data_IF_206078120398
#
_entry.id   IF_206078120398
#
_cell.length_a   1.000
_cell.length_b   1.000
_cell.length_c   1.000
_cell.angle_alpha   90.00
_cell.angle_beta   90.00
_cell.angle_gamma   90.00
#
_symmetry.space_group_name_H-M   'P 1'
#
loop_
_entity.id
_entity.type
_entity.pdbx_description
1 polymer ?
#
# COMPACT_ATOMS: atom_id res chain seq x y z
N UNK A 1 -8.37 -11.67 -15.65
CA UNK A 1 -8.45 -10.71 -14.97
C UNK A 1 -9.84 -9.75 -14.73
N UNK A 2 -11.28 -9.98 -14.30
CA UNK A 2 -12.37 -9.41 -14.48
C UNK A 2 -12.17 -8.22 -14.19
N UNK A 3 -12.29 -6.62 -14.18
CA UNK A 3 -11.90 -5.64 -13.97
C UNK A 3 -13.42 -5.33 -12.88
N UNK A 4 -13.61 -5.97 -11.36
CA UNK A 4 -14.32 -5.46 -10.98
C UNK A 4 -14.82 -4.15 -10.58
N UNK A 5 -15.53 -3.74 -10.90
CA UNK A 5 -15.86 -2.08 -11.25
C UNK A 5 -16.55 -1.57 -9.84
N UNK A 6 -15.64 -1.24 -9.18
CA UNK A 6 -15.75 -0.61 -7.62
C UNK A 6 -16.84 0.61 -7.65
N UNK A 7 -18.03 0.06 -7.78
CA UNK A 7 -19.25 1.00 -7.31
C UNK A 7 -18.97 1.83 -6.27
N UNK A 8 -18.54 3.50 -6.26
CA UNK A 8 -18.34 4.38 -5.31
C UNK A 8 -19.71 5.23 -5.49
N UNK A 9 -20.34 5.78 -4.02
CA UNK A 9 -20.89 6.70 -3.92
C UNK A 9 -20.27 7.95 -3.95
N UNK A 10 -20.12 8.79 -5.38
CA UNK A 10 -19.66 10.41 -5.08
C UNK A 10 -19.73 11.22 -3.88
N UNK A 11 -21.24 10.91 -3.18
CA UNK A 11 -21.32 11.87 -1.87
C UNK A 11 -20.02 11.40 -0.85
N UNK A 12 -19.76 9.93 -0.84
CA UNK A 12 -19.34 9.77 0.46
C UNK A 12 -17.57 10.21 0.56
N UNK A 13 -17.43 10.02 -0.82
CA UNK A 13 -16.02 10.18 -1.38
C UNK A 13 -15.30 11.54 -1.64
N UNK A 14 -14.60 12.32 -0.66
CA UNK A 14 -13.98 13.66 -1.53
C UNK A 14 -12.41 13.29 -2.41
N UNK A 15 -13.05 14.28 -3.45
CA UNK A 15 -12.06 14.29 -4.61
C UNK A 15 -11.00 15.43 -4.53
N UNK A 16 -9.62 14.88 -4.24
CA UNK A 16 -8.98 16.44 -4.81
C UNK A 16 -8.79 16.83 -5.46
N UNK A 17 -8.19 18.46 -6.13
CA UNK A 17 -7.41 18.69 -7.09
C UNK A 17 -6.53 17.44 -8.05
N UNK A 18 -6.02 16.92 -6.91
CA UNK A 18 -4.87 15.85 -7.73
C UNK A 18 -5.35 14.60 -7.73
N UNK A 19 -6.65 14.27 -8.22
CA UNK A 19 -7.77 12.95 -8.18
C UNK A 19 -7.48 12.41 -7.63
N UNK A 20 -7.05 12.59 -6.80
CA UNK A 20 -7.10 11.25 -5.47
C UNK A 20 -8.70 11.46 -4.75
N UNK A 21 -9.41 10.07 -4.46
CA UNK A 21 -10.46 9.78 -4.28
C UNK A 21 -10.45 9.42 -2.50
N UNK A 22 -10.97 10.03 -1.35
CA UNK A 22 -10.56 9.55 -0.16
C UNK A 22 -12.10 9.67 0.48
N UNK A 23 -12.56 8.69 1.04
CA UNK A 23 -13.59 8.27 2.03
C UNK A 23 -13.66 9.33 3.20
N UNK A 24 -14.94 9.77 3.29
CA UNK A 24 -14.92 10.61 4.55
C UNK A 24 -15.00 9.80 5.65
N UNK A 25 -15.12 8.76 5.72
CA UNK A 25 -15.36 7.40 7.09
C UNK A 25 -13.59 7.50 7.39
N UNK A 26 -13.20 7.32 6.35
CA UNK A 26 -11.41 7.31 6.57
C UNK A 26 -10.67 8.13 7.66
N UNK A 27 -9.80 7.75 8.19
CA UNK A 27 -9.38 8.52 9.39
C UNK A 27 -7.97 8.81 9.19
N UNK A 28 -7.73 9.67 8.58
CA UNK A 28 -6.14 10.56 8.44
C UNK A 28 -5.33 11.20 9.40
N UNK A 29 -4.63 10.61 10.19
CA UNK A 29 -4.21 11.60 11.16
C UNK A 29 -2.96 12.26 10.76
N UNK A 30 -2.77 13.57 10.82
CA UNK A 30 -1.39 14.37 10.67
C UNK A 30 -1.09 14.79 9.10
N UNK A 31 -2.41 15.13 8.60
CA UNK A 31 -2.73 15.00 7.08
C UNK A 31 -1.84 15.85 6.78
N UNK A 32 -1.45 17.02 7.41
CA UNK A 32 0.51 17.73 6.87
C UNK A 32 1.70 17.10 6.38
N UNK A 33 0.96 15.61 7.33
CA UNK A 33 2.14 14.72 6.82
C UNK A 33 2.11 14.14 5.84
N UNK A 34 0.77 13.58 5.53
CA UNK A 34 0.41 12.61 4.42
C UNK A 34 0.25 13.00 3.01
N UNK A 35 1.36 12.30 2.20
CA UNK A 35 1.37 12.93 0.77
C UNK A 35 0.60 11.94 -0.30
N UNK A 36 -0.28 12.37 -0.53
CA UNK A 36 -0.95 11.68 -2.20
C UNK A 36 -0.61 11.70 -2.99
N UNK A 37 0.34 10.89 -4.02
CA UNK A 37 0.61 11.89 -5.07
C UNK A 37 -0.08 11.63 -6.72
N UNK A 38 -1.65 11.67 -6.15
CA UNK A 38 -2.70 11.41 -7.42
C UNK A 38 -3.21 10.56 -8.01
N UNK A 39 -4.15 9.98 -7.94
CA UNK A 39 -4.95 9.05 -8.61
C UNK A 39 -5.68 8.06 -7.51
N UNK A 40 -5.06 8.42 -5.79
CA UNK A 40 -5.04 7.52 -5.13
C UNK A 40 -6.59 7.59 -4.93
N UNK A 41 -6.78 5.96 -3.88
CA UNK A 41 -7.80 5.63 -3.85
C UNK A 41 -7.76 4.87 -2.78
N UNK A 42 -8.75 5.91 -1.19
CA UNK A 42 -9.08 4.91 -0.10
C UNK A 42 -10.18 5.11 0.11
N UNK A 43 -10.25 3.79 0.69
CA UNK A 43 -11.81 3.70 0.91
C UNK A 43 -12.44 3.69 2.49
N UNK A 44 -13.45 3.49 2.64
CA UNK A 44 -14.14 3.18 3.84
C UNK A 44 -13.26 2.39 5.19
N UNK A 45 -13.47 3.41 6.04
CA UNK A 45 -12.53 3.13 7.34
C UNK A 45 -11.10 2.16 7.01
N UNK A 46 -10.53 3.47 6.49
CA UNK A 46 -9.16 3.26 6.33
C UNK A 46 -8.78 3.83 7.58
N UNK A 47 -7.42 3.71 8.10
CA UNK A 47 -6.61 4.75 8.71
C UNK A 47 -5.18 4.80 8.42
N UNK A 48 -4.99 5.67 8.15
CA UNK A 48 -3.74 6.42 7.88
C UNK A 48 -2.96 7.37 8.69
N UNK A 49 -2.12 6.42 10.16
CA UNK A 49 -1.20 7.85 10.58
C UNK A 49 -0.23 8.46 10.05
N UNK A 50 0.07 9.89 10.17
CA UNK A 50 0.83 10.80 9.41
C UNK A 50 1.39 11.37 10.93
N UNK A 51 0.59 11.23 12.11
CA UNK A 51 1.06 12.21 12.84
C UNK A 51 2.41 11.75 13.81
N UNK A 52 2.83 10.33 13.43
CA UNK A 52 3.96 9.99 14.00
C UNK A 52 5.09 10.47 13.41
N UNK A 53 5.23 9.63 11.93
CA UNK A 53 5.67 10.20 11.01
C UNK A 53 5.47 10.16 9.11
N UNK A 54 6.07 10.76 8.57
CA UNK A 54 5.31 11.06 7.15
C UNK A 54 5.21 9.83 6.40
N UNK A 55 4.15 9.96 5.88
CA UNK A 55 3.31 8.59 5.27
C UNK A 55 3.65 9.29 3.86
N UNK A 56 4.05 8.84 2.41
CA UNK A 56 4.11 9.18 1.07
C UNK A 56 3.31 8.10 0.67
N UNK A 57 1.95 8.24 -0.40
CA UNK A 57 1.88 7.89 -1.22
C UNK A 57 1.74 7.75 -2.42
N UNK A 58 2.38 6.73 -3.55
CA UNK A 58 2.92 7.14 -4.80
C UNK A 58 1.28 7.04 -5.50
N UNK A 59 1.58 6.96 -6.89
CA UNK A 59 0.32 7.27 -7.75
C UNK A 59 -0.43 6.04 -7.96
N UNK A 60 -1.57 6.34 -8.26
CA UNK A 60 -2.47 5.04 -8.71
C UNK A 60 -2.50 3.73 -7.66
N UNK A 61 -2.26 4.09 -6.26
CA UNK A 61 -2.27 3.57 -5.54
C UNK A 61 -4.01 3.20 -5.08
N UNK A 62 -4.61 2.17 -4.29
CA UNK A 62 -5.43 1.14 -4.01
C UNK A 62 -5.13 1.06 -2.73
N UNK A 63 -6.54 1.48 -1.76
CA UNK A 63 -6.09 1.43 -0.58
C UNK A 63 -7.36 0.84 0.16
N UNK A 64 -7.22 -0.04 0.18
CA UNK A 64 -9.41 -1.09 0.74
C UNK A 64 -9.79 -0.53 1.80
N UNK A 65 -11.12 -1.15 2.77
CA UNK A 65 -11.61 -0.68 3.32
C UNK A 65 -10.78 -1.17 4.58
N UNK A 66 -11.24 -1.05 5.66
CA UNK A 66 -10.04 -1.33 7.04
C UNK A 66 -8.90 -1.63 7.34
N UNK A 67 -8.13 -0.84 6.01
CA UNK A 67 -6.54 -1.52 5.82
C UNK A 67 -6.23 0.13 6.64
N UNK A 68 -5.24 -0.59 7.95
CA UNK A 68 -4.68 0.25 8.85
C UNK A 68 -3.11 0.40 8.24
N UNK A 69 -2.83 1.69 8.46
CA UNK A 69 -1.62 2.50 7.49
C UNK A 69 -1.08 3.06 9.03
N UNK A 70 0.33 2.57 9.42
CA UNK A 70 0.68 2.89 10.13
C UNK A 70 2.25 3.12 10.22
N UNK A 71 3.50 4.31 10.06
CA UNK A 71 4.75 4.38 10.21
C UNK A 71 5.42 3.74 11.47
N UNK A 72 6.30 2.36 10.59
CA UNK A 72 7.30 1.82 11.53
C UNK A 72 7.92 2.80 12.89
N UNK A 73 8.06 2.06 13.67
CA UNK A 73 8.78 2.86 14.74
C UNK A 73 10.28 1.65 15.42
N UNK A 74 11.56 1.89 15.38
CA UNK A 74 12.04 1.41 16.13
C UNK A 74 12.66 1.70 17.27
N UNK A 75 12.44 0.86 18.41
CA UNK A 75 12.74 1.11 19.99
C UNK A 75 14.36 0.80 20.15
N UNK A 76 14.75 1.95 20.45
CA UNK A 76 16.56 1.76 20.92
C UNK A 76 16.52 2.28 22.35
N UNK A 77 17.70 1.77 22.80
CA UNK A 77 17.93 2.26 24.44
C UNK A 77 17.33 3.53 24.73
N UNK A 78 17.75 4.32 23.85
CA UNK A 78 17.83 5.78 24.28
C UNK A 78 16.57 6.24 23.89
N UNK A 79 15.39 5.40 23.48
CA UNK A 79 14.29 6.32 22.77
C UNK A 79 13.69 5.45 21.61
N UNK A 80 12.69 5.91 20.91
CA UNK A 80 12.13 5.41 19.65
C UNK A 80 11.82 6.29 18.66
N UNK A 81 12.64 5.91 18.00
CA UNK A 81 12.90 6.76 16.42
C UNK A 81 11.25 5.96 15.66
N UNK A 82 10.70 7.13 15.00
CA UNK A 82 9.70 6.80 13.90
C UNK A 82 10.24 7.08 12.27
N UNK A 83 10.30 5.92 11.45
CA UNK A 83 11.14 6.40 10.03
C UNK A 83 9.77 6.52 8.82
N UNK A 84 9.96 7.37 7.80
CA UNK A 84 8.75 7.94 7.10
C UNK A 84 8.09 6.78 6.43
N UNK A 85 7.12 6.30 6.10
CA UNK A 85 6.62 5.31 5.41
C UNK A 85 6.37 5.80 4.02
N UNK A 86 6.70 5.09 2.90
CA UNK A 86 7.29 5.19 1.17
C UNK A 86 6.35 4.07 0.80
N UNK A 87 5.42 4.38 0.10
CA UNK A 87 4.23 3.45 -0.78
C UNK A 87 4.57 3.70 -2.06
N UNK A 88 5.15 2.77 -3.12
CA UNK A 88 5.31 3.30 -4.64
C UNK A 88 4.40 3.08 -5.14
N UNK A 89 4.28 3.49 -6.81
CA UNK A 89 3.28 3.36 -7.41
C UNK A 89 2.58 2.21 -7.69
N UNK A 90 1.14 2.26 -8.26
CA UNK A 90 0.17 1.15 -8.34
C UNK A 90 0.48 0.09 -7.36
N UNK A 91 0.61 0.61 -6.18
CA UNK A 91 0.39 -0.49 -5.42
C UNK A 91 -1.00 -0.78 -4.53
N UNK A 92 -1.66 -2.14 -4.67
CA UNK A 92 -2.75 -2.75 -4.46
C UNK A 92 -3.04 -3.39 -2.76
N UNK A 93 -3.73 -2.77 -2.16
CA UNK A 93 -3.86 -2.91 -0.30
C UNK A 93 -5.01 -3.51 -0.13
N UNK A 94 -5.25 -4.50 -0.43
CA UNK A 94 -6.85 -5.49 -0.25
C UNK A 94 -7.24 -5.01 1.24
N UNK A 95 -8.44 -5.73 1.47
CA UNK A 95 -9.23 -5.03 2.79
C UNK A 95 -8.44 -6.11 3.56
N UNK A 96 -8.57 -5.73 4.86
CA UNK A 96 -8.02 -5.62 6.64
C UNK A 96 -6.50 -5.81 6.52
N UNK A 97 -6.03 -4.91 5.74
CA UNK A 97 -4.71 -5.07 5.64
C UNK A 97 -3.97 -4.32 7.14
N UNK A 98 -2.60 -4.59 7.57
CA UNK A 98 -2.17 -4.06 8.38
C UNK A 98 -0.62 -3.65 7.61
N UNK A 99 -0.68 -2.44 7.21
CA UNK A 99 0.78 -1.77 6.69
C UNK A 99 1.59 -1.28 8.29
N UNK A 100 3.19 -1.98 8.12
CA UNK A 100 4.02 -1.73 9.17
C UNK A 100 5.04 -1.85 8.26
N UNK A 101 5.49 -1.08 7.30
CA UNK A 101 6.71 -0.99 6.37
C UNK A 101 7.41 -0.24 6.14
N UNK A 102 8.82 0.05 6.13
CA UNK A 102 9.04 1.89 5.70
C UNK A 102 9.26 2.05 4.16
N UNK A 103 9.57 1.00 3.62
CA UNK A 103 9.13 1.65 1.78
C UNK A 103 8.20 -0.40 1.34
N UNK A 104 7.23 0.10 0.40
CA UNK A 104 6.82 -0.49 0.01
C UNK A 104 7.37 -0.15 -1.79
N UNK A 105 7.75 -1.12 -2.61
CA UNK A 105 8.03 -0.64 -4.04
C UNK A 105 6.96 -0.66 -4.42
N UNK A 106 6.96 -0.05 -6.03
CA UNK A 106 6.05 -0.08 -7.07
C UNK A 106 5.37 -1.27 -7.23
N UNK A 107 4.44 -1.76 -8.00
CA UNK A 107 3.31 -2.83 -8.40
C UNK A 107 3.18 -3.95 -7.77
N UNK A 108 3.12 -3.43 -6.36
CA UNK A 108 2.62 -4.26 -5.64
C UNK A 108 1.57 -4.52 -4.95
N UNK A 109 0.98 -5.82 -5.16
CA UNK A 109 -0.23 -6.42 -4.78
C UNK A 109 -0.10 -7.07 -3.05
N UNK A 110 -1.01 -6.23 -2.14
CA UNK A 110 -1.28 -6.72 -0.93
C UNK A 110 -2.31 -7.63 -0.67
N UNK A 111 -2.58 -8.72 -0.60
CA UNK A 111 -3.61 -9.88 -0.22
C UNK A 111 -4.35 -9.25 1.28
N UNK A 112 -6.01 -9.85 0.74
CA UNK A 112 -6.59 -9.58 2.47
C UNK A 112 -6.53 -10.15 3.70
N UNK A 113 -6.55 -9.46 4.53
CA UNK A 113 -6.21 -9.81 5.93
C UNK A 113 -3.82 -10.15 5.96
N UNK A 114 -3.52 -9.41 5.18
CA UNK A 114 -2.12 -9.41 5.06
C UNK A 114 -1.39 -8.75 6.14
N UNK A 115 -0.74 -9.07 7.40
CA UNK A 115 -0.18 -8.22 7.84
C UNK A 115 1.52 -7.90 7.81
N UNK A 116 1.74 -6.33 7.35
CA UNK A 116 2.91 -6.35 6.82
C UNK A 116 3.64 -5.92 7.93
N UNK A 117 5.12 -6.66 8.35
CA UNK A 117 5.88 -6.38 9.54
C UNK A 117 6.95 -6.74 9.15
N UNK A 118 7.71 -5.53 8.36
CA UNK A 118 9.25 -5.42 7.97
C UNK A 118 10.15 -4.12 7.99
N UNK A 119 11.22 -4.12 8.29
CA UNK A 119 11.86 -3.03 8.71
C UNK A 119 13.02 -3.98 7.67
N UNK A 120 12.58 -3.66 6.48
CA UNK A 120 13.82 -3.98 5.47
C UNK A 120 13.49 -3.41 4.13
N UNK A 121 14.34 -2.49 3.30
CA UNK A 121 14.10 -1.72 2.15
C UNK A 121 13.73 -2.40 1.07
N UNK A 122 13.06 -2.86 0.42
CA UNK A 122 13.15 -3.04 -1.08
C UNK A 122 13.83 -2.60 -1.73
N UNK A 123 15.22 -2.69 -2.02
CA UNK A 123 15.82 -1.84 -3.46
C UNK A 123 17.44 -3.25 -2.83
N UNK A 124 17.25 -3.74 -3.72
CA UNK A 124 17.74 -5.30 -4.38
C UNK A 124 18.17 -6.76 -3.69
N UNK A 125 17.83 -7.30 -3.71
CA UNK A 125 17.70 -8.80 -3.35
C UNK A 125 17.77 -9.21 -2.48
N UNK A 126 16.85 -9.55 -1.35
CA UNK A 126 16.91 -10.06 -0.62
C UNK A 126 15.60 -10.82 -0.13
N UNK A 127 15.83 -12.29 -0.11
CA UNK A 127 13.91 -12.93 0.43
C UNK A 127 13.63 -12.62 1.93
N UNK A 128 12.18 -12.52 1.49
CA UNK A 128 11.51 -12.30 2.55
C UNK A 128 11.30 -14.20 3.72
N UNK A 129 12.04 -13.75 4.32
CA UNK A 129 11.99 -14.81 5.47
C UNK A 129 10.95 -13.97 6.88
N UNK A 130 9.72 -14.36 6.33
CA UNK A 130 9.09 -15.38 7.74
C UNK A 130 8.04 -13.76 8.34
N UNK A 131 6.79 -13.55 8.28
CA UNK A 131 5.97 -13.75 8.77
C UNK A 131 4.74 -13.28 8.07
N UNK A 132 5.01 -13.60 6.53
CA UNK A 132 3.55 -13.25 5.80
C UNK A 132 3.21 -14.10 5.77
N UNK A 133 1.68 -14.35 6.60
CA UNK A 133 0.79 -15.52 6.56
C UNK A 133 -0.03 -14.56 5.10
N UNK A 134 0.57 -14.82 4.20
CA UNK A 134 -0.30 -14.61 3.07
C UNK A 134 -0.10 -15.73 2.44
N UNK A 135 -1.03 -16.25 1.89
CA UNK A 135 -1.40 -17.90 0.83
C UNK A 135 -0.24 -18.21 -0.11
N UNK A 136 0.77 -18.78 0.92
CA UNK A 136 2.16 -18.79 0.16
C UNK A 136 2.34 -19.83 -1.66
N UNK A 137 0.87 -19.36 -2.17
CA UNK A 137 0.78 -20.24 -3.43
C UNK A 137 1.30 -19.48 -5.08
N UNK A 138 1.91 -18.23 -5.13
CA UNK A 138 2.07 -17.55 -5.86
C UNK A 138 3.60 -16.97 -5.83
N UNK A 139 4.70 -17.42 -5.24
CA UNK A 139 5.90 -16.97 -4.53
C UNK A 139 7.12 -18.10 -5.44
N UNK A 140 6.34 -19.12 -5.96
CA UNK A 140 7.21 -19.46 -6.59
C UNK A 140 7.36 -19.46 -8.57
N UNK A 141 6.01 -19.44 -8.84
CA UNK A 141 6.21 -18.92 -10.00
C UNK A 141 6.47 -18.18 -11.07
N UNK A 142 6.89 -16.93 -10.51
CA UNK A 142 6.72 -15.69 -10.72
C UNK A 142 8.45 -15.55 -11.67
N UNK A 143 9.36 -15.88 -11.00
CA UNK A 143 10.93 -16.37 -11.10
C UNK A 143 10.96 -16.38 -12.72
N UNK A 144 9.93 -17.45 -12.97
CA UNK A 144 9.37 -18.46 -15.00
C UNK A 144 8.36 -17.43 -15.70
N UNK A 145 7.72 -16.88 -14.55
CA UNK A 145 6.44 -15.84 -15.78
C UNK A 145 7.17 -14.60 -16.12
N UNK A 146 7.60 -14.30 -16.22
CA UNK A 146 8.74 -13.11 -16.44
C UNK A 146 9.09 -12.60 -17.94
N UNK A 147 9.30 -14.04 -17.89
CA UNK A 147 9.86 -14.07 -19.47
C UNK A 147 8.92 -14.13 -20.80
N UNK A 148 7.35 -14.76 -20.25
CA UNK A 148 6.32 -15.43 -20.74
C UNK A 148 5.99 -14.02 -20.81
N UNK A 149 5.04 -13.13 -19.98
CA UNK A 149 4.26 -12.04 -20.35
C UNK A 149 4.64 -10.78 -20.80
N UNK A 150 6.26 -10.35 -21.22
CA UNK A 150 6.81 -9.40 -22.65
C UNK A 150 6.67 -9.53 -23.73
N UNK A 151 6.09 -10.84 -24.02
CA UNK A 151 6.14 -11.50 -25.72
C UNK A 151 4.40 -11.30 -26.20
N UNK A 152 3.65 -10.93 -25.29
CA UNK A 152 1.76 -10.80 -26.11
C UNK A 152 1.38 -9.38 -26.19
N UNK A 153 2.61 -7.97 -25.89
CA UNK A 153 1.73 -6.86 -25.69
C UNK A 153 2.36 -5.92 -27.27
N UNK A 154 2.23 -6.70 -28.04
CA UNK A 154 2.65 -5.34 -29.38
C UNK A 154 1.76 -6.93 -30.47
N UNK A 155 1.05 -5.46 -30.65
CA UNK A 155 -0.33 -6.52 -31.70
C UNK A 155 -1.48 -6.69 -31.24
N UNK A 156 -2.11 -5.56 -30.52
CA UNK A 156 -3.27 -5.52 -31.10
C UNK A 156 -3.79 -3.74 -31.01
#
# INVERSE_FOLDING_TARGET
MELCEMLYNKAEYIETASGNKVSRQSVLCGSQNIVLNGKTIVMNDCIIRGDLANVRVGRHCVIKSRSVIRPPFKKFSKGVAFFPLHIGDHVFIEEDCVVNAAQIGSYVHIGKNCVIVSMIVWGGLVALKLKIYCNVYFLFLFQIWVDFAFIQCHSF
#
